data_IF_757638699187
#
_entry.id   IF_757638699187
#
_cell.length_a   1.000
_cell.length_b   1.000
_cell.length_c   1.000
_cell.angle_alpha   90.00
_cell.angle_beta   90.00
_cell.angle_gamma   90.00
#
_symmetry.space_group_name_H-M   'P 1'
#
loop_
_entity.id
_entity.type
_entity.pdbx_description
1 polymer ?
#
# COMPACT_ATOMS: atom_id res chain seq x y z
N UNK A 1 88.99 -24.34 15.54
CA UNK A 1 88.25 -23.25 16.53
C UNK A 1 87.94 -22.40 15.25
N UNK A 2 86.05 -22.67 15.80
CA UNK A 2 85.00 -21.83 14.82
C UNK A 2 85.04 -21.04 16.10
N UNK A 3 84.46 -19.72 16.05
CA UNK A 3 83.78 -19.15 17.09
C UNK A 3 82.40 -19.28 17.08
N UNK A 4 81.84 -19.14 17.87
CA UNK A 4 80.23 -19.30 17.87
C UNK A 4 79.97 -17.83 18.60
N UNK A 5 79.24 -16.74 17.67
CA UNK A 5 78.83 -15.54 17.60
C UNK A 5 77.16 -16.08 17.49
N UNK A 6 77.12 -15.75 19.06
CA UNK A 6 75.33 -15.86 19.17
C UNK A 6 74.12 -14.74 18.78
N UNK A 7 73.44 -15.02 17.61
CA UNK A 7 72.87 -14.14 17.02
C UNK A 7 71.35 -13.81 18.07
N UNK A 8 71.83 -13.09 18.72
CA UNK A 8 70.20 -13.05 19.54
C UNK A 8 69.45 -12.23 18.87
N UNK A 9 68.08 -13.16 18.81
CA UNK A 9 67.13 -12.60 17.87
C UNK A 9 66.45 -11.48 18.94
N UNK A 10 66.37 -10.46 18.84
CA UNK A 10 65.14 -9.45 19.34
C UNK A 10 63.84 -9.99 19.03
N UNK A 11 62.87 -10.35 19.38
CA UNK A 11 61.73 -9.94 19.37
C UNK A 11 61.66 -9.20 18.41
N UNK A 12 60.49 -8.94 17.17
CA UNK A 12 60.26 -8.06 16.75
C UNK A 12 58.50 -7.36 17.14
N UNK A 13 58.87 -6.31 18.03
CA UNK A 13 57.91 -5.37 18.45
C UNK A 13 56.44 -5.34 17.73
N UNK A 14 55.46 -6.06 17.81
CA UNK A 14 54.60 -5.90 16.79
C UNK A 14 54.17 -4.48 16.35
N UNK A 15 53.74 -4.24 15.25
CA UNK A 15 52.76 -2.98 14.38
C UNK A 15 51.87 -2.56 15.66
N UNK A 16 51.83 -1.27 15.74
CA UNK A 16 51.17 -0.80 16.59
C UNK A 16 49.67 -0.66 16.27
N UNK A 17 49.46 -0.83 14.64
CA UNK A 17 48.28 -1.20 14.07
C UNK A 17 47.61 -2.30 13.93
N UNK A 18 48.31 -3.40 13.96
CA UNK A 18 48.31 -4.52 13.51
C UNK A 18 48.01 -5.51 15.40
N UNK A 19 48.41 -4.65 16.27
CA UNK A 19 48.06 -4.89 17.91
C UNK A 19 46.60 -4.75 17.58
N UNK A 20 46.35 -3.18 17.39
CA UNK A 20 45.12 -2.33 17.37
C UNK A 20 44.08 -3.23 16.52
N UNK A 21 44.13 -3.84 15.57
CA UNK A 21 43.41 -4.47 14.39
C UNK A 21 42.76 -5.85 15.05
N UNK A 22 44.28 -6.17 15.97
CA UNK A 22 43.77 -8.08 16.12
C UNK A 22 42.82 -7.33 17.67
N UNK A 23 43.20 -6.72 18.57
CA UNK A 23 42.03 -6.43 19.71
C UNK A 23 40.74 -5.99 19.42
N UNK A 24 40.30 -5.13 18.15
CA UNK A 24 39.37 -4.58 17.53
C UNK A 24 38.51 -5.57 17.18
N UNK A 25 39.03 -6.71 16.44
CA UNK A 25 38.73 -8.31 15.95
C UNK A 25 38.53 -8.89 17.23
N UNK A 26 39.33 -8.97 17.71
CA UNK A 26 38.60 -10.24 18.84
C UNK A 26 37.87 -10.36 19.97
N UNK A 27 37.29 -9.01 19.95
CA UNK A 27 35.97 -8.43 20.43
C UNK A 27 35.08 -8.17 19.91
N UNK A 28 33.75 -9.10 20.12
CA UNK A 28 32.44 -8.91 19.17
C UNK A 28 31.54 -8.04 19.94
N UNK A 29 31.71 -7.71 21.03
CA UNK A 29 30.60 -6.67 21.25
C UNK A 29 30.66 -5.37 22.18
N UNK A 30 30.73 -4.41 21.36
CA UNK A 30 31.01 -2.86 21.64
C UNK A 30 31.95 -2.27 22.59
N UNK A 31 32.60 -2.30 22.31
CA UNK A 31 34.14 -2.29 23.11
C UNK A 31 34.40 0.09 23.10
N UNK A 32 32.90 0.54 23.19
CA UNK A 32 32.94 1.67 23.60
C UNK A 32 33.96 3.08 22.61
N UNK A 33 34.61 3.55 24.04
CA UNK A 33 35.67 4.68 23.48
C UNK A 33 37.31 4.19 23.27
N UNK A 34 37.21 2.58 23.31
CA UNK A 34 38.49 2.25 23.32
C UNK A 34 38.63 1.33 22.45
N UNK A 35 37.95 1.08 21.70
CA UNK A 35 37.79 0.86 19.92
C UNK A 35 37.55 1.69 19.14
N UNK A 36 36.74 3.08 19.41
CA UNK A 36 37.07 4.35 18.84
C UNK A 36 38.27 4.90 18.80
N UNK A 37 39.31 4.96 20.03
CA UNK A 37 40.63 5.54 19.81
C UNK A 37 41.33 4.14 18.99
N UNK A 38 41.18 2.90 19.15
CA UNK A 38 42.10 1.84 18.20
C UNK A 38 41.77 2.66 16.74
N UNK A 39 40.38 2.89 16.00
CA UNK A 39 40.32 2.77 14.90
C UNK A 39 41.05 4.64 14.50
N UNK A 40 40.93 5.49 15.53
CA UNK A 40 41.47 6.49 15.54
C UNK A 40 42.66 6.85 15.31
N UNK A 41 43.73 6.03 16.24
CA UNK A 41 45.02 5.82 16.00
C UNK A 41 45.52 5.36 15.07
N UNK A 42 44.50 4.46 14.25
CA UNK A 42 45.47 3.29 13.04
C UNK A 42 44.65 3.83 12.03
N UNK A 43 43.80 4.06 11.46
CA UNK A 43 43.41 4.19 10.65
C UNK A 43 43.15 5.58 10.41
N UNK A 44 43.69 5.53 8.69
CA UNK A 44 43.96 7.11 7.84
C UNK A 44 42.57 8.14 7.63
N UNK A 45 42.78 9.03 8.07
CA UNK A 45 41.32 10.10 7.27
C UNK A 45 41.52 10.11 5.84
N UNK A 46 40.13 10.49 5.21
CA UNK A 46 40.09 10.59 4.06
C UNK A 46 40.87 11.85 3.35
N UNK A 47 41.35 11.92 2.32
CA UNK A 47 42.43 12.46 1.38
C UNK A 47 43.60 12.29 1.96
N UNK A 48 44.50 12.02 3.16
CA UNK A 48 45.63 11.49 3.12
C UNK A 48 46.53 10.58 2.11
N UNK A 49 47.66 10.77 2.15
CA UNK A 49 48.50 9.49 0.81
C UNK A 49 49.20 8.94 1.91
N UNK A 50 49.84 7.57 1.50
CA UNK A 50 49.91 6.40 2.01
C UNK A 50 51.07 6.80 3.17
N UNK A 51 52.26 8.01 2.06
CA UNK A 51 53.92 7.96 2.39
C UNK A 51 53.62 9.59 3.44
N UNK A 52 52.45 9.72 3.88
CA UNK A 52 52.11 11.15 4.82
C UNK A 52 51.84 10.77 6.51
N UNK A 53 51.71 9.55 6.07
CA UNK A 53 50.97 8.78 7.87
C UNK A 53 51.73 7.64 7.53
N UNK A 54 51.84 7.39 9.07
CA UNK A 54 51.69 5.63 9.79
C UNK A 54 50.52 4.50 9.74
N UNK A 55 49.38 5.46 9.56
CA UNK A 55 48.32 4.43 9.39
C UNK A 55 47.89 3.96 8.63
N UNK A 56 46.89 3.36 8.37
CA UNK A 56 46.71 2.29 7.07
C UNK A 56 44.90 2.67 6.87
N UNK A 57 44.77 2.68 5.66
CA UNK A 57 43.15 2.23 5.25
C UNK A 57 42.31 2.03 6.06
N UNK A 58 41.15 2.37 6.28
CA UNK A 58 40.26 1.38 6.84
C UNK A 58 39.55 0.07 6.43
N UNK A 59 40.08 0.05 4.99
CA UNK A 59 40.38 -1.44 4.65
C UNK A 59 40.71 -2.29 5.16
N UNK A 60 42.29 -2.11 4.72
CA UNK A 60 43.33 -2.68 5.37
C UNK A 60 43.18 -3.31 6.99
N UNK A 61 42.85 -2.25 7.94
CA UNK A 61 42.41 -2.07 9.00
C UNK A 61 41.41 -3.23 9.13
N UNK A 62 40.32 -3.45 8.48
CA UNK A 62 39.24 -4.18 8.51
C UNK A 62 39.50 -5.65 8.28
N UNK A 63 40.41 -5.88 7.45
CA UNK A 63 41.06 -6.90 7.01
C UNK A 63 41.63 -7.39 8.01
N UNK A 64 42.39 -6.79 8.91
CA UNK A 64 43.63 -6.93 10.08
C UNK A 64 42.94 -7.71 10.74
N UNK A 65 41.61 -6.68 11.03
CA UNK A 65 40.97 -7.25 12.33
C UNK A 65 39.87 -8.03 12.02
N UNK A 66 39.43 -8.78 10.82
CA UNK A 66 38.87 -9.48 10.61
C UNK A 66 37.30 -9.07 10.50
N UNK A 67 37.26 -8.12 9.96
CA UNK A 67 35.51 -7.14 9.85
C UNK A 67 35.32 -6.70 8.74
N UNK A 68 34.23 -6.26 8.61
CA UNK A 68 33.50 -5.27 7.60
C UNK A 68 34.27 -3.89 7.77
N UNK A 69 34.91 -3.53 6.92
CA UNK A 69 35.13 -2.17 6.65
C UNK A 69 33.61 -0.88 7.09
N UNK A 70 32.66 -1.29 6.84
CA UNK A 70 31.60 -0.57 7.82
C UNK A 70 31.62 -0.53 9.21
N UNK A 71 31.83 -1.72 9.75
CA UNK A 71 32.13 -1.85 11.33
C UNK A 71 33.14 -0.82 11.69
N UNK A 72 34.63 -0.53 10.86
CA UNK A 72 35.30 0.21 11.10
C UNK A 72 34.86 1.70 10.95
N UNK A 73 34.22 1.93 10.02
CA UNK A 73 33.63 3.32 9.38
C UNK A 73 32.70 3.80 10.32
N UNK A 74 31.75 2.80 11.21
CA UNK A 74 31.08 3.59 12.77
C UNK A 74 31.73 4.04 13.50
N UNK A 75 32.71 3.17 14.24
CA UNK A 75 33.56 4.34 15.04
C UNK A 75 34.79 5.38 14.80
N UNK A 76 34.47 5.09 13.37
CA UNK A 76 35.61 6.36 13.01
C UNK A 76 34.26 7.58 13.13
N UNK A 77 32.96 7.49 12.54
CA UNK A 77 32.22 8.46 12.50
C UNK A 77 31.75 8.77 13.60
N UNK A 78 31.65 7.77 14.93
CA UNK A 78 31.29 8.33 16.26
C UNK A 78 32.64 8.97 16.91
N UNK A 79 33.70 8.88 16.52
CA UNK A 79 34.81 9.58 17.16
C UNK A 79 35.26 10.83 16.28
N UNK A 80 34.72 10.71 15.36
CA UNK A 80 34.69 12.19 14.82
C UNK A 80 33.91 13.24 15.16
N UNK A 81 32.62 12.81 15.68
CA UNK A 81 31.89 13.94 15.80
C UNK A 81 31.71 14.18 17.22
N UNK A 82 32.80 12.98 17.61
CA UNK A 82 33.06 13.47 19.17
C UNK A 82 34.22 14.64 19.50
N UNK A 83 35.08 14.28 18.52
CA UNK A 83 36.21 14.78 18.59
C UNK A 83 35.83 16.91 17.58
N UNK A 84 34.59 17.12 16.57
CA UNK A 84 33.62 17.97 16.45
C UNK A 84 33.43 18.79 17.48
N UNK A 85 33.16 17.76 18.98
CA UNK A 85 32.41 18.71 20.32
C UNK A 85 33.54 19.04 20.83
N UNK A 86 34.81 18.87 20.83
CA UNK A 86 35.60 18.92 21.52
C UNK A 86 36.10 17.89 22.29
N UNK A 87 35.49 17.13 22.63
CA UNK A 87 35.58 16.05 23.50
C UNK A 87 36.82 14.84 23.40
N UNK A 88 37.74 14.49 22.38
CA UNK A 88 38.43 13.98 22.51
C UNK A 88 39.05 14.35 20.81
N UNK A 89 40.31 14.54 20.80
CA UNK A 89 41.39 14.14 19.86
C UNK A 89 40.98 14.20 18.30
N UNK A 90 41.32 14.79 17.43
CA UNK A 90 40.94 14.90 15.95
C UNK A 90 42.01 13.64 15.99
N UNK A 91 41.45 13.20 14.26
CA UNK A 91 42.41 11.72 13.89
C UNK A 91 43.65 12.25 13.38
N UNK A 92 43.76 13.35 12.95
CA UNK A 92 45.58 13.75 12.74
C UNK A 92 46.31 13.94 12.84
N UNK A 93 45.28 14.26 14.31
CA UNK A 93 47.05 14.34 15.52
C UNK A 93 47.50 13.18 16.51
N UNK A 94 46.62 12.44 16.32
CA UNK A 94 47.04 10.73 16.85
C UNK A 94 47.91 9.84 16.42
N UNK A 95 48.78 9.47 16.84
CA UNK A 95 49.47 8.36 16.05
C UNK A 95 49.24 7.27 16.57
N UNK A 96 49.73 6.10 15.82
CA UNK A 96 49.79 4.69 16.16
C UNK A 96 50.09 4.20 17.56
N UNK A 97 49.72 3.31 18.09
CA UNK A 97 50.04 3.36 19.61
C UNK A 97 49.82 3.88 20.91
N UNK A 98 49.29 5.61 20.34
CA UNK A 98 48.93 6.51 21.37
C UNK A 98 48.01 6.28 22.48
N UNK A 99 48.17 6.45 23.78
CA UNK A 99 46.90 6.32 24.89
C UNK A 99 46.72 7.90 25.09
N UNK A 100 45.34 7.97 25.00
CA UNK A 100 45.15 9.07 25.75
C UNK A 100 43.94 8.97 26.96
N UNK A 101 43.34 10.25 27.50
CA UNK A 101 42.22 9.82 28.97
C UNK A 101 41.27 9.62 28.07
N UNK A 102 40.65 8.57 27.95
CA UNK A 102 39.40 8.83 27.61
C UNK A 102 38.31 9.22 28.14
N UNK A 103 36.45 10.05 27.45
CA UNK A 103 35.62 10.46 28.37
C UNK A 103 34.86 9.27 28.97
N UNK A 104 34.02 9.82 29.89
CA UNK A 104 33.07 8.84 30.66
C UNK A 104 32.36 7.89 29.42
N UNK A 105 32.29 6.53 29.96
CA UNK A 105 31.99 5.75 28.98
C UNK A 105 30.22 5.75 28.33
N UNK A 106 29.88 6.45 29.74
CA UNK A 106 28.10 6.72 28.97
C UNK A 106 27.62 8.00 28.20
N UNK A 107 29.00 8.00 27.69
CA UNK A 107 28.66 9.32 26.70
C UNK A 107 28.78 8.70 25.66
N UNK A 108 29.43 8.03 25.04
CA UNK A 108 29.92 7.09 23.95
C UNK A 108 28.81 7.06 23.33
N UNK A 109 27.44 6.53 24.21
CA UNK A 109 26.38 5.92 23.06
C UNK A 109 25.90 7.00 22.50
N UNK A 110 25.72 8.09 22.99
CA UNK A 110 25.47 9.63 22.15
C UNK A 110 26.00 9.40 20.85
N UNK A 111 27.04 9.47 20.66
CA UNK A 111 27.94 9.64 19.56
C UNK A 111 27.73 8.36 18.56
N UNK A 112 28.19 6.43 18.86
CA UNK A 112 27.91 5.85 18.55
C UNK A 112 26.70 5.54 17.83
N UNK A 113 26.15 5.39 17.00
CA UNK A 113 24.69 5.19 16.77
C UNK A 113 24.55 3.44 15.57
N UNK A 114 24.43 2.38 16.24
CA UNK A 114 24.63 1.39 15.58
C UNK A 114 23.68 1.41 14.57
N UNK A 115 22.70 2.02 14.22
CA UNK A 115 22.08 1.78 12.90
C UNK A 115 21.36 3.26 12.75
N UNK A 116 21.55 3.52 11.37
CA UNK A 116 21.80 5.33 10.62
C UNK A 116 20.38 5.62 10.64
N UNK A 117 19.23 4.76 10.80
CA UNK A 117 18.08 5.15 10.13
C UNK A 117 17.23 5.87 11.50
N UNK A 118 17.79 5.82 12.79
CA UNK A 118 16.86 6.30 13.60
C UNK A 118 16.66 8.09 13.99
N UNK A 119 17.70 8.84 13.66
CA UNK A 119 17.78 10.26 13.22
C UNK A 119 16.96 10.50 11.82
N UNK A 120 16.48 9.80 11.49
CA UNK A 120 16.18 10.63 9.69
C UNK A 120 14.68 10.86 10.13
N UNK A 121 13.92 12.06 9.39
CA UNK A 121 12.57 12.17 9.75
C UNK A 121 11.76 10.79 9.75
N UNK A 122 12.32 9.96 8.60
CA UNK A 122 11.21 8.87 7.91
C UNK A 122 11.94 7.69 9.70
N UNK A 123 12.63 7.91 9.80
CA UNK A 123 13.26 6.88 11.17
C UNK A 123 12.60 7.44 12.76
N UNK A 124 12.09 8.94 12.75
CA UNK A 124 11.41 9.22 13.95
C UNK A 124 10.12 9.35 13.62
N UNK A 125 9.39 8.96 12.43
CA UNK A 125 7.76 8.98 12.23
C UNK A 125 7.96 7.13 12.18
N UNK A 126 8.74 6.17 11.80
CA UNK A 126 8.61 5.26 11.99
C UNK A 126 8.85 4.67 13.98
N UNK A 127 9.21 5.41 14.42
CA UNK A 127 9.69 5.15 15.69
C UNK A 127 8.36 5.58 16.50
N UNK A 128 7.77 6.58 16.05
CA UNK A 128 6.68 7.51 16.78
C UNK A 128 5.13 6.38 16.59
N UNK A 129 5.39 6.13 15.28
CA UNK A 129 4.34 4.63 14.84
C UNK A 129 4.35 3.28 16.16
N UNK A 130 5.88 3.14 15.44
CA UNK A 130 5.87 1.77 16.66
C UNK A 130 5.06 2.18 18.45
N UNK A 131 5.33 3.20 18.80
CA UNK A 131 5.59 3.85 20.21
C UNK A 131 4.09 3.46 20.31
N UNK A 132 3.28 4.31 19.17
CA UNK A 132 2.00 4.12 19.34
C UNK A 132 1.28 3.12 19.63
N UNK A 133 1.71 1.84 18.76
CA UNK A 133 1.29 0.81 18.49
C UNK A 133 1.93 -0.33 19.86
N UNK A 134 2.82 0.42 20.56
CA UNK A 134 3.66 -0.35 21.89
C UNK A 134 4.59 -1.29 21.89
N UNK A 135 5.06 -1.15 20.19
CA UNK A 135 6.38 -1.51 19.53
C UNK A 135 7.34 -1.23 19.90
N UNK A 136 8.74 -1.72 20.47
CA UNK A 136 10.03 -0.90 20.07
C UNK A 136 10.43 -0.57 19.25
N UNK A 137 10.79 0.86 18.61
CA UNK A 137 11.05 1.54 17.80
C UNK A 137 11.79 0.89 17.26
N UNK A 138 13.02 0.26 18.07
CA UNK A 138 14.45 -0.38 17.01
C UNK A 138 13.51 -2.06 16.11
N UNK A 139 12.78 -2.52 16.70
CA UNK A 139 12.16 -3.42 15.84
C UNK A 139 11.37 -2.71 14.19
N UNK A 140 10.45 -1.71 14.69
CA UNK A 140 9.75 -0.74 13.25
C UNK A 140 11.28 -0.81 11.96
N UNK A 141 12.25 -0.02 12.76
CA UNK A 141 13.01 0.32 12.34
C UNK A 141 13.95 -0.65 11.51
N UNK A 142 14.23 -2.31 12.10
CA UNK A 142 14.89 -3.24 11.60
C UNK A 142 13.68 -3.93 10.12
N UNK A 143 12.10 -4.16 10.78
CA UNK A 143 11.90 -4.33 9.42
C UNK A 143 11.96 -2.86 8.14
N UNK A 144 11.75 -1.50 8.54
CA UNK A 144 11.42 -0.53 7.74
C UNK A 144 13.21 -0.55 6.78
N UNK A 145 14.71 -1.18 7.22
CA UNK A 145 15.38 -1.49 7.03
C UNK A 145 15.33 -2.46 5.82
N UNK A 146 14.48 -3.45 5.98
CA UNK A 146 14.69 -4.98 5.73
C UNK A 146 13.39 -5.47 4.51
N UNK A 147 12.82 -4.41 3.40
CA UNK A 147 12.11 -4.70 2.75
C UNK A 147 11.57 -6.08 2.66
N UNK A 148 12.72 -6.61 1.63
CA UNK A 148 12.32 -7.45 1.21
C UNK A 148 12.63 -8.72 2.15
N UNK A 149 12.77 -8.86 3.31
CA UNK A 149 12.71 -10.10 4.79
C UNK A 149 10.97 -10.12 4.81
N UNK A 150 10.49 -8.07 4.46
CA UNK A 150 8.88 -7.61 4.81
C UNK A 150 7.93 -8.84 3.93
N UNK A 151 8.84 -8.46 2.64
CA UNK A 151 8.06 -9.21 1.50
C UNK A 151 7.99 -10.44 1.71
N UNK A 152 8.86 -11.24 2.42
CA UNK A 152 9.23 -12.74 2.12
C UNK A 152 8.30 -13.13 3.39
N UNK A 153 7.94 -12.13 4.44
CA UNK A 153 7.06 -12.83 5.97
C UNK A 153 5.72 -13.01 5.06
N UNK A 154 5.39 -11.59 4.28
CA UNK A 154 3.58 -11.28 4.12
C UNK A 154 3.62 -12.35 3.16
N UNK A 155 4.52 -12.97 2.10
CA UNK A 155 4.18 -14.26 1.55
C UNK A 155 3.83 -15.58 2.21
N UNK A 156 4.96 -15.60 3.01
CA UNK A 156 4.69 -16.76 3.63
C UNK A 156 3.94 -17.35 5.05
N UNK A 157 3.24 -16.43 5.47
CA UNK A 157 2.70 -16.05 6.54
C UNK A 157 1.32 -15.16 5.83
N UNK A 158 -0.09 -16.07 6.19
CA UNK A 158 -1.65 -15.02 6.22
C UNK A 158 -1.83 -14.34 6.88
N UNK A 159 -0.90 -14.13 8.38
CA UNK A 159 -0.94 -13.46 9.22
C UNK A 159 -0.76 -12.26 9.29
N UNK A 160 0.69 -12.45 8.76
CA UNK A 160 1.38 -11.07 8.51
C UNK A 160 0.91 -10.63 7.22
N UNK A 161 0.43 -11.14 5.90
CA UNK A 161 -0.27 -10.75 4.89
C UNK A 161 -1.83 -9.99 5.27
N UNK A 162 -2.62 -10.24 6.54
CA UNK A 162 -3.79 -9.59 6.72
C UNK A 162 -3.40 -8.61 7.66
N UNK A 163 -2.57 -8.50 8.42
CA UNK A 163 -2.32 -7.05 8.94
C UNK A 163 -1.34 -6.12 7.73
N UNK A 164 -0.65 -6.63 7.27
CA UNK A 164 -0.02 -6.08 5.74
C UNK A 164 -1.12 -5.08 5.65
N UNK A 165 -2.24 -5.73 4.98
CA UNK A 165 -3.30 -5.09 4.39
C UNK A 165 -4.25 -4.67 5.16
N UNK A 166 -4.49 -4.74 6.01
CA UNK A 166 -5.77 -3.84 7.43
C UNK A 166 -4.47 -2.06 6.98
N UNK A 167 -3.09 -2.74 7.64
CA UNK A 167 -2.43 -1.35 7.65
C UNK A 167 -2.55 -0.05 6.31
N UNK A 168 -2.42 -0.70 5.13
CA UNK A 168 -2.34 0.05 3.79
C UNK A 168 -3.56 0.26 3.83
N UNK A 169 -5.07 -0.46 4.20
CA UNK A 169 -6.08 0.11 3.93
C UNK A 169 -6.38 1.47 4.75
N UNK A 170 -5.45 1.51 5.95
CA UNK A 170 -6.31 2.55 7.03
C UNK A 170 -5.03 3.67 6.52
N UNK A 171 -3.79 3.60 5.47
CA UNK A 171 -3.32 4.68 4.80
C UNK A 171 -3.84 5.36 3.84
N UNK A 172 -4.80 3.99 2.88
CA UNK A 172 -5.37 4.25 1.76
C UNK A 172 -6.69 5.59 2.12
N UNK A 173 -7.36 5.38 3.48
CA UNK A 173 -7.78 6.20 3.89
C UNK A 173 -8.08 7.96 4.40
N UNK A 174 -6.42 7.77 4.43
CA UNK A 174 -5.67 9.03 4.58
C UNK A 174 -4.82 10.13 4.18
N UNK A 175 -4.82 8.71 2.52
CA UNK A 175 -3.52 9.13 1.86
C UNK A 175 -4.37 9.25 0.28
N UNK A 176 -4.34 10.46 -0.33
CA UNK A 176 -5.08 10.47 -1.41
C UNK A 176 -4.28 9.94 -2.81
N UNK A 177 -2.99 10.11 -2.35
CA UNK A 177 -2.40 10.15 -3.43
C UNK A 177 -1.60 8.39 -3.87
N UNK A 178 -2.14 7.51 -2.48
CA UNK A 178 -1.91 6.53 -2.55
C UNK A 178 -3.30 6.05 -3.31
N UNK A 179 -4.22 6.43 -2.97
CA UNK A 179 -5.94 6.19 -3.40
C UNK A 179 -5.63 5.84 -4.89
N UNK A 180 -4.86 6.77 -5.37
CA UNK A 180 -5.34 7.08 -7.09
C UNK A 180 -3.86 5.68 -7.14
N UNK A 181 -2.81 5.93 -7.02
CA UNK A 181 -1.87 4.24 -7.31
C UNK A 181 -2.57 3.01 -7.11
N UNK A 182 -2.84 3.08 -6.09
CA UNK A 182 -3.56 1.50 -5.73
C UNK A 182 -4.73 1.22 -7.09
N UNK A 183 -5.99 2.36 -7.36
CA UNK A 183 -7.09 2.09 -8.06
C UNK A 183 -6.27 2.41 -9.51
N UNK A 184 -5.15 2.61 -10.09
CA UNK A 184 -4.49 2.49 -11.61
C UNK A 184 -3.97 1.25 -11.10
N UNK A 185 -3.31 0.48 -10.21
CA UNK A 185 -2.48 -0.62 -10.39
C UNK A 185 -3.70 -2.06 -10.79
N UNK A 186 -4.83 -1.75 -9.66
CA UNK A 186 -5.99 -2.22 -9.88
C UNK A 186 -6.76 -2.35 -11.67
N UNK A 187 -6.70 -1.20 -12.14
CA UNK A 187 -7.24 -1.04 -13.38
C UNK A 187 -6.18 -1.88 -14.48
N UNK A 188 -5.21 -1.87 -14.52
CA UNK A 188 -3.71 -2.37 -15.06
C UNK A 188 -3.81 -4.05 -14.83
N UNK A 189 -4.20 -4.45 -13.70
CA UNK A 189 -4.50 -5.89 -13.44
C UNK A 189 -5.38 -6.24 -13.55
N UNK A 190 -6.03 -6.81 -15.27
CA UNK A 190 -7.04 -7.58 -15.51
C UNK A 190 -8.30 -8.32 -14.64
N UNK A 191 -7.10 -9.73 -13.44
CA UNK A 191 -7.82 -9.84 -13.26
C UNK A 191 -8.44 -8.94 -11.62
N UNK A 192 -7.69 -8.49 -11.09
CA UNK A 192 -8.22 -7.30 -10.32
C UNK A 192 -9.52 -6.33 -10.41
N UNK A 193 -9.25 -5.92 -11.66
CA UNK A 193 -10.45 -5.51 -12.58
C UNK A 193 -11.89 -6.11 -12.52
N UNK A 194 -11.39 -7.57 -12.78
CA UNK A 194 -12.53 -8.46 -12.57
C UNK A 194 -12.82 -9.00 -11.37
N UNK A 195 -12.28 -9.09 -10.43
CA UNK A 195 -12.50 -9.50 -9.28
C UNK A 195 -13.32 -8.07 -8.55
N UNK A 196 -12.77 -7.11 -8.18
CA UNK A 196 -12.96 -6.01 -8.04
C UNK A 196 -14.73 -5.57 -8.90
N UNK A 197 -15.20 -5.62 -9.87
CA UNK A 197 -16.28 -5.65 -10.96
C UNK A 197 -17.15 -6.85 -9.90
N UNK A 198 -16.82 -7.92 -9.79
CA UNK A 198 -17.32 -8.73 -9.02
C UNK A 198 -18.14 -8.35 -7.77
N UNK A 199 -16.99 -7.82 -7.03
CA UNK A 199 -17.06 -7.96 -5.80
C UNK A 199 -18.33 -6.14 -5.60
N UNK A 200 -18.07 -5.16 -6.38
CA UNK A 200 -19.06 -4.11 -6.71
C UNK A 200 -20.33 -4.58 -7.03
N UNK A 201 -20.76 -5.63 -8.17
CA UNK A 201 -21.75 -6.03 -8.17
C UNK A 201 -22.98 -6.86 -7.00
N UNK A 202 -21.89 -7.71 -6.31
CA UNK A 202 -22.24 -8.31 -4.98
C UNK A 202 -22.77 -6.84 -3.85
N UNK A 203 -22.01 -6.09 -3.84
CA UNK A 203 -22.40 -4.73 -3.17
C UNK A 203 -23.45 -4.47 -2.99
N UNK A 204 -23.59 -3.55 -4.86
CA UNK A 204 -24.67 -3.48 -5.48
C UNK A 204 -26.41 -4.39 -5.10
N UNK A 205 -26.34 -5.51 -5.08
CA UNK A 205 -26.96 -6.28 -4.68
C UNK A 205 -27.64 -6.41 -3.52
N UNK A 206 -26.41 -6.52 -2.17
CA UNK A 206 -26.69 -6.33 -1.20
C UNK A 206 -27.62 -4.97 -0.92
N UNK A 207 -26.96 -3.70 -1.30
CA UNK A 207 -27.60 -2.35 -1.43
C UNK A 207 -28.84 -2.33 -1.57
N UNK A 208 -29.58 -3.14 -2.95
CA UNK A 208 -30.36 -3.14 -3.25
C UNK A 208 -31.74 -3.68 -2.31
N UNK A 209 -31.16 -4.82 -1.49
CA UNK A 209 -31.98 -5.91 -0.40
C UNK A 209 -31.97 -4.91 0.67
N UNK A 210 -31.29 -4.35 1.13
CA UNK A 210 -31.08 -3.14 2.09
C UNK A 210 -31.70 -2.07 2.28
N UNK A 211 -31.89 -1.47 0.77
CA UNK A 211 -33.05 -0.23 0.55
C UNK A 211 -34.30 -0.91 0.70
N UNK A 212 -34.83 -1.85 0.79
CA UNK A 212 -36.05 -2.40 0.99
C UNK A 212 -36.17 -2.66 2.11
N UNK A 213 -35.35 -3.23 3.06
CA UNK A 213 -34.97 -3.46 4.20
C UNK A 213 -35.72 -2.43 5.01
N UNK A 214 -34.43 -1.87 4.73
CA UNK A 214 -34.59 -0.24 6.09
C UNK A 214 -35.30 0.69 5.39
N UNK A 215 -35.45 1.28 3.95
CA UNK A 215 -36.34 2.22 3.66
C UNK A 215 -37.52 1.71 3.29
N UNK A 216 -37.69 0.81 3.05
CA UNK A 216 -38.84 0.09 2.74
C UNK A 216 -39.53 0.98 1.35
N UNK A 217 -38.55 0.72 0.79
CA UNK A 217 -38.58 1.42 -1.01
C UNK A 217 -38.31 0.66 -2.02
N UNK A 218 -39.75 0.24 -2.87
CA UNK A 218 -39.07 -0.39 -4.53
C UNK A 218 -38.92 0.10 -5.12
N UNK A 219 -37.89 -0.32 -6.06
CA UNK A 219 -38.14 0.35 -7.79
C UNK A 219 -38.43 -0.29 -8.59
N UNK A 220 -39.96 0.10 -9.48
CA UNK A 220 -40.00 -0.55 -10.09
C UNK A 220 -39.27 -0.62 -11.95
N UNK A 221 -39.90 -1.61 -12.71
CA UNK A 221 -39.16 -1.75 -14.05
C UNK A 221 -39.34 -0.55 -15.13
N UNK A 222 -40.36 0.65 -14.61
CA UNK A 222 -40.77 1.65 -15.00
C UNK A 222 -39.48 2.93 -14.48
N UNK A 223 -38.83 2.49 -13.09
CA UNK A 223 -38.32 3.09 -12.58
C UNK A 223 -38.88 4.18 -11.51
N UNK A 224 -40.44 3.64 -11.12
CA UNK A 224 -40.99 4.58 -10.47
C UNK A 224 -40.24 3.83 -8.85
N UNK A 225 -40.35 4.72 -7.98
CA UNK A 225 -40.42 4.28 -6.55
C UNK A 225 -41.54 4.54 -5.51
N UNK A 226 -41.88 3.22 -4.92
CA UNK A 226 -42.92 2.64 -4.58
C UNK A 226 -42.53 2.38 -2.99
N UNK A 227 -43.56 2.48 -2.01
CA UNK A 227 -43.58 1.87 -0.67
C UNK A 227 -43.45 0.48 -0.88
N UNK A 228 -42.92 -0.36 -0.23
CA UNK A 228 -42.22 -2.07 -0.21
C UNK A 228 -43.37 -2.39 0.80
N UNK A 229 -44.49 -3.73 0.67
CA UNK A 229 -45.27 -4.04 1.18
C UNK A 229 -44.92 -5.00 2.26
N UNK A 230 -45.05 -4.84 3.37
CA UNK A 230 -44.81 -5.72 4.03
C UNK A 230 -44.33 -6.62 4.63
N UNK A 231 -45.13 -7.65 3.62
CA UNK A 231 -44.20 -8.65 3.64
C UNK A 231 -42.97 -8.76 2.86
N UNK A 232 -42.75 -8.02 1.76
CA UNK A 232 -41.54 -7.58 1.28
C UNK A 232 -40.18 -7.04 1.42
N UNK A 233 -40.45 -6.12 2.39
CA UNK A 233 -39.93 -5.89 3.72
C UNK A 233 -39.10 -6.70 4.79
N UNK A 234 -40.06 -7.75 5.17
CA UNK A 234 -39.57 -8.98 5.91
C UNK A 234 -39.16 -9.94 5.24
N UNK A 235 -39.03 -10.42 3.84
CA UNK A 235 -38.56 -11.27 3.57
C UNK A 235 -36.75 -10.44 3.15
N UNK A 236 -37.01 -9.12 3.07
CA UNK A 236 -35.61 -8.66 3.09
C UNK A 236 -34.57 -8.73 4.05
N UNK A 237 -35.24 -8.52 5.28
CA UNK A 237 -35.02 -8.32 6.88
C UNK A 237 -34.13 -9.79 7.07
N UNK A 238 -34.93 -10.79 6.46
CA UNK A 238 -34.63 -11.96 6.42
C UNK A 238 -33.34 -12.68 5.79
N UNK A 239 -33.27 -11.87 4.31
CA UNK A 239 -31.79 -12.01 4.08
C UNK A 239 -30.74 -11.47 3.61
N UNK A 240 -31.00 -10.01 4.93
CA UNK A 240 -29.86 -9.79 5.15
C UNK A 240 -29.52 -10.22 6.48
N UNK A 241 -30.01 -10.74 7.37
CA UNK A 241 -30.19 -11.55 8.37
C UNK A 241 -29.54 -12.87 8.43
N UNK A 242 -29.39 -13.60 6.81
CA UNK A 242 -28.56 -14.59 6.74
C UNK A 242 -27.05 -13.92 5.92
N UNK A 243 -27.17 -13.08 5.35
CA UNK A 243 -25.58 -13.03 4.61
C UNK A 243 -24.98 -11.70 6.32
N UNK A 244 -25.45 -11.46 7.34
CA UNK A 244 -24.81 -10.61 8.55
C UNK A 244 -24.50 -11.85 9.19
N UNK A 245 -24.89 -13.02 9.06
CA UNK A 245 -24.40 -14.46 9.78
C UNK A 245 -23.18 -14.97 9.09
N UNK A 246 -22.82 -14.97 7.71
CA UNK A 246 -21.88 -15.15 6.80
C UNK A 246 -20.75 -15.30 7.85
N UNK A 247 -19.88 -16.52 7.67
CA UNK A 247 -18.29 -16.17 8.55
C UNK A 247 -17.23 -15.33 7.56
N UNK A 248 -16.23 -14.94 7.67
CA UNK A 248 -15.35 -14.55 7.03
C UNK A 248 -14.54 -15.46 5.76
N UNK A 249 -15.22 -15.32 4.92
CA UNK A 249 -14.61 -16.43 4.03
C UNK A 249 -15.38 -17.11 3.21
N UNK A 250 -16.68 -16.61 3.42
CA UNK A 250 -17.95 -17.56 2.74
C UNK A 250 -18.12 -16.27 1.77
N UNK A 251 -18.55 -17.17 0.53
CA UNK A 251 -19.00 -16.44 -0.97
C UNK A 251 -20.22 -15.48 -0.63
N UNK A 252 -20.37 -14.51 0.04
CA UNK A 252 -21.29 -13.79 -0.06
C UNK A 252 -21.87 -13.06 -1.57
N UNK A 253 -21.76 -13.82 -2.73
CA UNK A 253 -21.56 -13.21 -3.95
C UNK A 253 -22.86 -14.21 -4.39
N UNK A 254 -22.62 -15.57 -4.02
CA UNK A 254 -23.69 -16.35 -4.30
C UNK A 254 -25.09 -16.03 -3.89
N UNK A 255 -25.17 -15.83 -2.22
CA UNK A 255 -26.00 -15.49 -1.34
C UNK A 255 -26.89 -14.40 -1.63
N UNK A 256 -25.69 -12.99 -2.14
CA UNK A 256 -26.08 -11.45 -2.27
C UNK A 256 -26.94 -11.95 -3.88
N UNK A 257 -26.70 -12.89 -4.71
CA UNK A 257 -27.66 -13.10 -5.51
C UNK A 257 -28.81 -13.94 -6.08
N UNK A 258 -29.21 -14.64 -4.81
CA UNK A 258 -30.37 -15.09 -4.63
C UNK A 258 -31.24 -14.19 -3.93
N UNK A 259 -30.44 -13.30 -2.84
CA UNK A 259 -31.67 -12.70 -2.48
C UNK A 259 -31.92 -11.68 -3.34
N UNK A 260 -30.96 -10.79 -3.87
CA UNK A 260 -31.41 -9.74 -5.28
C UNK A 260 -32.19 -10.81 -6.51
N UNK A 261 -32.57 -11.84 -6.69
CA UNK A 261 -33.06 -12.35 -7.45
C UNK A 261 -34.68 -12.25 -6.99
N UNK A 262 -34.95 -13.06 -5.97
CA UNK A 262 -36.07 -13.59 -5.17
C UNK A 262 -36.71 -11.91 -4.75
N UNK A 263 -35.71 -11.03 -4.38
CA UNK A 263 -36.82 -9.76 -4.19
C UNK A 263 -37.12 -9.26 -5.49
N UNK A 264 -36.32 -9.14 -6.78
CA UNK A 264 -36.52 -8.26 -7.82
C UNK A 264 -37.69 -9.72 -8.44
N UNK A 265 -37.87 -10.75 -8.03
CA UNK A 265 -39.44 -11.73 -8.62
C UNK A 265 -40.76 -11.07 -7.42
N UNK A 266 -40.43 -11.10 -6.23
CA UNK A 266 -41.44 -10.62 -5.32
C UNK A 266 -41.81 -9.32 -5.70
N UNK A 267 -41.08 -8.14 -6.15
CA UNK A 267 -41.31 -6.44 -6.75
C UNK A 267 -42.13 -6.92 -7.88
N UNK A 268 -41.92 -7.70 -9.17
CA UNK A 268 -42.55 -7.93 -10.01
C UNK A 268 -44.13 -8.74 -9.89
N UNK A 269 -43.79 -9.41 -9.36
CA UNK A 269 -45.10 -10.35 -8.63
C UNK A 269 -46.35 -8.72 -8.04
N UNK A 270 -45.36 -8.37 -7.16
CA UNK A 270 -46.41 -7.44 -6.46
C UNK A 270 -46.91 -6.30 -7.35
N UNK A 271 -46.17 -5.88 -8.35
CA UNK A 271 -46.66 -4.72 -9.56
C UNK A 271 -47.64 -5.56 -10.11
N UNK A 272 -47.32 -7.20 -10.77
CA UNK A 272 -48.46 -7.60 -11.26
C UNK A 272 -50.22 -7.46 -10.79
N UNK A 273 -49.79 -7.91 -9.68
CA UNK A 273 -51.19 -8.21 -8.54
C UNK A 273 -51.75 -6.56 -8.41
N UNK A 274 -51.38 -5.37 -8.75
CA UNK A 274 -51.98 -4.02 -8.82
C UNK A 274 -52.49 -4.03 -10.12
N UNK A 275 -53.62 -3.81 -10.95
CA UNK A 275 -54.07 -3.65 -11.80
C UNK A 275 -53.91 -1.89 -12.44
N UNK A 276 -53.90 -1.51 -11.18
CA UNK A 276 -53.97 0.27 -11.66
C UNK A 276 -52.13 0.75 -11.79
N UNK A 277 -51.22 -0.52 -10.83
CA UNK A 277 -50.11 -0.04 -11.22
C UNK A 277 -49.30 -0.71 -12.02
N UNK A 278 -49.94 -1.70 -13.06
CA UNK A 278 -49.74 -2.11 -14.13
C UNK A 278 -50.00 -0.96 -15.36
N UNK A 279 -50.92 -0.19 -15.37
CA UNK A 279 -51.16 0.60 -16.32
C UNK A 279 -50.54 1.91 -16.44
N UNK A 280 -50.32 1.93 -14.86
CA UNK A 280 -49.10 3.34 -14.92
C UNK A 280 -47.96 2.95 -15.21
N UNK A 281 -47.46 1.69 -14.96
CA UNK A 281 -46.03 1.21 -15.34
C UNK A 281 -45.99 1.19 -16.62
N UNK A 282 -46.90 0.77 -17.65
CA UNK A 282 -46.99 0.49 -19.18
C UNK A 282 -47.12 2.18 -19.38
N UNK A 283 -47.56 2.90 -19.00
CA UNK A 283 -47.92 4.53 -19.13
C UNK A 283 -46.30 4.84 -18.83
N UNK A 284 -45.94 4.83 -17.92
CA UNK A 284 -44.72 5.47 -17.73
C UNK A 284 -43.36 4.82 -18.50
N UNK A 285 -43.49 3.75 -18.71
CA UNK A 285 -42.33 3.35 -19.45
C UNK A 285 -42.87 3.62 -21.59
N UNK A 286 -43.71 4.08 -22.04
CA UNK A 286 -44.35 4.44 -22.96
C UNK A 286 -43.77 5.57 -22.98
N UNK A 287 -44.01 6.89 -21.91
CA UNK A 287 -43.37 8.12 -22.10
C UNK A 287 -42.09 8.00 -22.26
N UNK A 288 -41.14 7.35 -21.22
CA UNK A 288 -39.88 7.33 -20.95
C UNK A 288 -39.35 6.36 -22.11
N UNK A 289 -39.62 5.77 -23.22
CA UNK A 289 -39.09 5.07 -24.39
C UNK A 289 -39.01 6.29 -25.21
N UNK A 290 -40.74 6.85 -25.20
CA UNK A 290 -40.45 8.17 -26.46
C UNK A 290 -39.53 9.62 -25.97
N UNK A 291 -39.34 10.48 -25.06
CA UNK A 291 -38.99 10.97 -24.19
C UNK A 291 -37.26 10.66 -24.63
N UNK A 292 -36.78 9.53 -24.56
CA UNK A 292 -35.53 8.77 -24.86
C UNK A 292 -35.34 8.78 -26.39
N UNK A 293 -36.22 8.24 -26.53
CA UNK A 293 -36.33 8.46 -28.35
C UNK A 293 -36.25 9.85 -29.04
N UNK A 294 -36.66 11.00 -28.68
CA UNK A 294 -36.93 12.15 -28.75
C UNK A 294 -35.40 12.87 -28.89
N UNK A 295 -34.75 12.74 -27.63
CA UNK A 295 -33.67 12.75 -27.29
C UNK A 295 -32.79 12.21 -28.57
N UNK A 296 -32.86 11.17 -28.41
CA UNK A 296 -31.59 10.50 -29.34
C UNK A 296 -31.54 11.15 -30.80
N UNK A 297 -32.85 11.53 -31.45
CA UNK A 297 -33.36 12.07 -32.45
C UNK A 297 -32.74 13.47 -32.66
N UNK A 298 -32.87 14.33 -31.05
CA UNK A 298 -32.23 15.73 -31.04
C UNK A 298 -30.81 15.93 -30.95
N UNK A 299 -30.22 15.01 -30.85
CA UNK A 299 -28.93 14.98 -30.40
C UNK A 299 -28.56 14.29 -31.77
N UNK A 300 -29.09 13.94 -33.00
CA UNK A 300 -28.68 13.28 -34.57
C UNK A 300 -28.39 14.66 -34.82
N UNK A 301 -27.50 15.17 -34.70
CA UNK A 301 -26.54 16.57 -35.87
C UNK A 301 -26.76 15.71 -37.34
N UNK A 302 -26.99 16.27 -38.33
CA UNK A 302 -26.73 15.91 -39.71
C UNK A 302 -26.05 16.60 -40.46
N UNK A 303 -25.08 17.47 -39.69
CA UNK A 303 -24.33 18.72 -40.37
C UNK A 303 -22.75 18.00 -41.52
N UNK A 304 -22.52 16.35 -41.23
CA UNK A 304 -21.89 16.03 -42.02
C UNK A 304 -22.25 14.64 -42.91
N UNK A 305 -23.52 14.53 -42.65
CA UNK A 305 -24.11 13.61 -43.30
C UNK A 305 -23.45 12.82 -44.77
N UNK A 306 -23.32 13.76 -45.55
CA UNK A 306 -22.18 13.07 -46.42
C UNK A 306 -21.16 11.89 -46.40
N UNK A 307 -20.47 12.05 -44.67
CA UNK A 307 -19.89 11.42 -44.19
C UNK A 307 -19.99 9.96 -43.78
N UNK A 308 -21.27 10.35 -43.18
CA UNK A 308 -21.93 8.67 -42.36
C UNK A 308 -22.97 8.20 -43.02
N UNK A 309 -23.32 8.92 -44.41
CA UNK A 309 -24.58 8.29 -45.19
C UNK A 309 -24.15 6.73 -45.54
N UNK A 310 -25.46 5.92 -45.05
CA UNK A 310 -25.51 4.29 -46.02
C UNK A 310 -26.73 4.33 -45.88
N UNK A 311 -26.90 3.64 -47.69
CA UNK A 311 -27.76 3.25 -47.84
C UNK A 311 -29.51 3.03 -47.82
N UNK A 312 -29.11 1.94 -46.58
CA UNK A 312 -30.34 1.74 -45.82
C UNK A 312 -30.84 2.77 -44.51
N UNK A 313 -30.17 3.92 -44.31
CA UNK A 313 -30.48 4.46 -43.37
C UNK A 313 -31.63 5.89 -43.35
N UNK A 314 -32.11 5.91 -44.51
CA UNK A 314 -33.37 6.36 -45.06
C UNK A 314 -34.40 5.47 -44.50
N UNK A 315 -34.14 4.38 -45.27
CA UNK A 315 -35.07 3.33 -45.03
C UNK A 315 -35.65 2.70 -43.75
N UNK A 316 -34.62 2.76 -43.15
CA UNK A 316 -34.69 2.75 -41.68
C UNK A 316 -35.65 3.76 -40.72
N UNK A 317 -35.41 5.13 -41.51
CA UNK A 317 -36.27 6.03 -40.41
C UNK A 317 -37.46 6.23 -41.15
N UNK A 318 -38.06 5.55 -42.43
CA UNK A 318 -39.13 5.84 -43.07
C UNK A 318 -40.00 4.31 -42.60
N UNK A 319 -39.31 3.35 -42.08
CA UNK A 319 -39.78 2.47 -41.49
C UNK A 319 -40.11 2.29 -39.58
N UNK A 320 -39.13 3.02 -39.38
CA UNK A 320 -39.94 3.85 -38.37
C UNK A 320 -40.57 5.12 -38.33
N UNK A 321 -40.88 5.75 -39.17
CA UNK A 321 -42.29 6.55 -38.98
C UNK A 321 -43.17 5.88 -39.31
N UNK A 322 -43.69 4.58 -39.89
CA UNK A 322 -44.44 4.23 -40.29
C UNK A 322 -45.27 3.16 -39.35
N UNK A 323 -44.27 2.79 -37.83
CA UNK A 323 -44.56 2.26 -36.65
C UNK A 323 -45.02 3.42 -35.93
N UNK A 324 -44.68 4.68 -36.05
CA UNK A 324 -44.99 6.17 -35.42
C UNK A 324 -46.21 6.22 -35.41
N UNK A 325 -46.55 5.99 -36.67
CA UNK A 325 -48.12 6.85 -37.42
C UNK A 325 -48.94 5.55 -37.27
N UNK A 326 -48.45 3.98 -37.09
CA UNK A 326 -49.64 3.22 -36.81
C UNK A 326 -49.83 3.50 -34.78
N UNK A 327 -48.59 3.21 -34.29
CA UNK A 327 -49.25 4.12 -32.73
C UNK A 327 -49.96 5.17 -32.76
N UNK A 328 -49.98 6.43 -33.55
CA UNK A 328 -50.71 7.23 -32.81
C UNK A 328 -51.98 7.31 -33.47
N UNK A 329 -52.32 6.43 -34.40
CA UNK A 329 -53.40 5.63 -35.10
C UNK A 329 -54.46 5.00 -34.08
N UNK A 330 -53.48 4.09 -33.42
CA UNK A 330 -54.16 3.34 -32.43
C UNK A 330 -54.38 4.08 -31.30
N UNK A 331 -54.01 4.94 -30.52
CA UNK A 331 -53.89 5.77 -29.33
C UNK A 331 -54.76 7.21 -29.53
N UNK A 332 -55.42 7.65 -31.09
CA UNK A 332 -56.17 8.21 -31.38
C UNK A 332 -57.59 7.10 -31.32
N UNK A 333 -57.59 6.37 -31.78
CA UNK A 333 -58.27 5.18 -31.71
C UNK A 333 -59.25 4.87 -30.39
N UNK A 334 -58.19 4.67 -29.52
CA UNK A 334 -58.70 4.60 -28.14
C UNK A 334 -59.19 6.02 -27.53
N UNK A 335 -58.72 7.09 -27.59
CA UNK A 335 -59.32 8.36 -27.27
C UNK A 335 -60.43 8.37 -27.71
N UNK A 336 -61.02 7.90 -28.74
CA UNK A 336 -62.65 8.05 -29.43
C UNK A 336 -63.34 7.15 -29.34
N UNK A 337 -62.87 6.13 -27.92
CA UNK A 337 -63.93 5.04 -27.42
C UNK A 337 -64.23 5.30 -25.71
N UNK A 338 -63.49 6.44 -25.29
CA UNK A 338 -63.21 6.98 -23.94
C UNK A 338 -64.73 8.23 -23.88
#
# INVERSE_FOLDING_TARGET
MASTEDFVVRPEVPNPVERDARDFGAYARTGGWAFGLKVARSVRPGGQSADETPKVSAKDFAELAGCSPERVMRYYKAWDRAADDGLVPHFEILLPGEDIELPDAEVWSSYYVSRSSAASERGTAIAEAAEAEGIRPTKALEVAENPTALRAAILADPSTAQAARAALLDRVKEDPALQTELARDIARTDELKKAVATENRAADRIGYVRQIAEKGQIRTAAGQTLDAPAELRSEAERHLSLLDELDEGEDSGEWASEAYDTMKNLVVETVEADPELRVQERRTKFYNSLQKATKVFEELTFDDADDIYEDDMVQRLEELQEAIGTAITALRGAAARD
#
